data_IF_586141692921
#
_entry.id   IF_586141692921
#
_cell.length_a   1.000
_cell.length_b   1.000
_cell.length_c   1.000
_cell.angle_alpha   90.00
_cell.angle_beta   90.00
_cell.angle_gamma   90.00
#
_symmetry.space_group_name_H-M   'P 1'
#
loop_
_entity.id
_entity.type
_entity.pdbx_description
1 polymer ?
#
# COMPACT_ATOMS: atom_id res chain seq x y z
N UNK A 1 20.53 -14.17 -36.49
CA UNK A 1 20.46 -12.83 -35.57
C UNK A 1 19.21 -11.84 -35.40
N UNK A 2 18.61 -11.71 -34.25
CA UNK A 2 17.09 -10.95 -33.51
C UNK A 2 17.76 -9.90 -34.29
N UNK A 3 16.77 -8.43 -35.15
CA UNK A 3 16.59 -7.73 -35.03
C UNK A 3 15.88 -6.73 -34.15
N UNK A 4 16.08 -5.46 -33.57
CA UNK A 4 15.29 -4.58 -32.88
C UNK A 4 15.54 -3.42 -33.53
N UNK A 5 14.60 -2.81 -34.28
CA UNK A 5 14.03 -1.52 -34.37
C UNK A 5 13.26 -0.59 -33.87
N UNK A 6 13.84 0.45 -33.15
CA UNK A 6 13.03 1.24 -32.46
C UNK A 6 12.88 2.48 -33.24
N UNK A 7 11.61 2.99 -33.26
CA UNK A 7 11.08 3.91 -34.42
C UNK A 7 10.51 4.84 -33.71
N UNK A 8 10.96 6.02 -33.29
CA UNK A 8 10.72 7.17 -32.19
C UNK A 8 9.71 7.86 -32.93
N UNK A 9 9.51 8.03 -34.68
CA UNK A 9 8.51 8.60 -35.09
C UNK A 9 7.01 7.87 -35.01
N UNK A 10 7.20 6.83 -34.67
CA UNK A 10 6.09 5.94 -35.01
C UNK A 10 5.10 5.54 -33.67
N UNK A 11 4.75 6.67 -32.70
CA UNK A 11 3.53 6.16 -31.88
C UNK A 11 2.72 5.18 -32.09
N UNK A 12 2.47 4.44 -31.01
CA UNK A 12 1.32 3.66 -31.37
C UNK A 12 0.55 4.01 -29.98
N UNK A 13 1.16 4.21 -28.77
CA UNK A 13 -0.07 4.70 -27.85
C UNK A 13 0.83 5.32 -26.74
N UNK A 14 0.11 5.83 -25.56
CA UNK A 14 0.50 6.28 -24.44
C UNK A 14 0.31 5.58 -23.25
N UNK A 15 1.62 5.12 -22.43
CA UNK A 15 1.82 4.85 -21.35
C UNK A 15 0.91 5.08 -20.14
N UNK A 16 -0.35 4.51 -19.77
CA UNK A 16 -1.12 5.07 -18.67
C UNK A 16 0.06 5.38 -17.41
N UNK A 17 0.42 6.26 -16.95
CA UNK A 17 0.91 6.33 -15.33
C UNK A 17 0.30 5.31 -14.59
N UNK A 18 -0.65 5.08 -13.86
CA UNK A 18 -0.53 4.29 -13.09
C UNK A 18 -0.25 2.74 -13.36
N UNK A 19 0.26 2.32 -14.19
CA UNK A 19 1.23 1.23 -14.72
C UNK A 19 2.56 1.37 -14.09
N UNK A 20 2.84 2.39 -13.57
CA UNK A 20 4.27 2.77 -12.66
C UNK A 20 3.48 2.26 -10.69
N UNK A 21 2.02 2.28 -10.84
CA UNK A 21 1.67 2.26 -9.26
C UNK A 21 2.60 1.66 -8.60
N UNK A 22 2.31 1.49 -7.22
CA UNK A 22 2.79 0.26 -6.55
C UNK A 22 1.53 -0.74 -6.13
N UNK A 23 2.02 -1.99 -4.84
CA UNK A 23 1.42 -2.51 -4.51
C UNK A 23 1.80 -3.15 -3.37
N UNK A 24 0.59 -2.75 -2.42
CA UNK A 24 1.00 -3.36 -0.79
C UNK A 24 -0.23 -4.29 -0.15
N UNK A 25 0.51 -5.31 0.47
CA UNK A 25 -0.41 -6.19 1.31
C UNK A 25 -0.23 -6.27 2.89
N UNK A 26 -1.25 -6.82 3.28
CA UNK A 26 -1.12 -6.85 4.65
C UNK A 26 -0.16 -8.22 5.33
N UNK A 27 0.99 -8.17 4.82
CA UNK A 27 2.12 -8.91 4.42
C UNK A 27 3.91 -8.56 5.45
N UNK A 28 3.12 -8.89 6.69
CA UNK A 28 4.61 -8.65 7.63
C UNK A 28 5.13 -7.05 7.54
N UNK A 29 6.39 -7.16 7.12
CA UNK A 29 6.68 -5.73 6.96
C UNK A 29 6.25 -4.70 6.00
N UNK A 30 5.34 -5.61 4.95
CA UNK A 30 4.95 -4.22 3.66
C UNK A 30 4.02 -3.64 4.54
N UNK A 31 3.70 -3.76 5.58
CA UNK A 31 2.90 -2.80 6.13
C UNK A 31 3.02 -2.68 7.82
N UNK A 32 3.53 -3.74 8.43
CA UNK A 32 3.83 -3.67 9.94
C UNK A 32 5.35 -3.28 10.02
N UNK A 33 5.39 -2.05 10.66
CA UNK A 33 6.58 -1.83 11.03
C UNK A 33 7.48 -1.41 9.86
N UNK A 34 7.19 -1.68 8.72
CA UNK A 34 7.71 -1.32 7.86
C UNK A 34 7.13 -0.14 6.93
N UNK A 35 6.31 0.11 7.01
CA UNK A 35 5.17 1.27 6.49
C UNK A 35 4.73 2.12 7.87
N UNK A 36 3.77 1.35 8.38
CA UNK A 36 3.12 1.70 9.83
C UNK A 36 3.61 1.33 10.81
N UNK A 37 4.03 2.14 11.64
CA UNK A 37 4.47 1.90 13.29
C UNK A 37 3.82 2.21 13.97
N UNK A 38 2.41 2.78 14.15
CA UNK A 38 1.48 3.08 14.69
C UNK A 38 2.25 5.09 15.64
N UNK A 39 1.32 5.47 15.99
CA UNK A 39 1.38 6.82 15.95
C UNK A 39 2.26 7.35 17.32
N UNK A 40 2.81 6.10 18.44
CA UNK A 40 3.49 6.31 19.76
C UNK A 40 4.31 5.60 19.47
N UNK A 41 4.84 5.67 18.06
CA UNK A 41 6.31 4.51 17.72
C UNK A 41 7.41 5.61 18.14
N UNK A 42 8.66 5.02 18.79
CA UNK A 42 9.85 6.42 18.45
C UNK A 42 9.80 6.39 17.16
N UNK A 43 9.89 5.39 16.18
CA UNK A 43 10.14 6.14 14.72
C UNK A 43 9.50 6.85 14.23
N UNK A 44 10.04 8.05 13.48
CA UNK A 44 9.54 9.23 13.14
C UNK A 44 8.47 8.81 12.14
N UNK A 45 7.40 9.40 12.70
CA UNK A 45 6.47 8.88 11.59
C UNK A 45 5.07 10.45 11.71
N UNK A 46 3.82 10.24 11.14
CA UNK A 46 3.16 10.84 10.59
C UNK A 46 1.72 10.04 10.70
N UNK A 47 0.79 10.58 11.60
CA UNK A 47 -0.21 9.58 11.99
C UNK A 47 0.33 7.92 12.01
N UNK A 48 0.87 7.66 12.29
CA UNK A 48 1.74 6.28 12.34
C UNK A 48 2.59 5.52 11.34
N UNK A 49 2.10 6.64 10.30
CA UNK A 49 3.07 6.18 8.48
C UNK A 49 4.35 6.48 8.62
N UNK A 50 5.68 5.89 8.69
CA UNK A 50 6.65 6.12 8.65
C UNK A 50 7.17 7.30 7.30
N UNK A 51 7.68 8.35 7.57
CA UNK A 51 8.03 9.63 7.19
C UNK A 51 8.85 9.47 6.22
N UNK A 52 10.19 8.58 6.54
CA UNK A 52 11.11 7.85 5.59
C UNK A 52 11.10 7.36 4.02
N UNK A 53 9.86 6.40 4.35
CA UNK A 53 9.04 5.71 3.47
C UNK A 53 7.86 6.53 2.72
N UNK A 54 7.26 7.16 3.68
CA UNK A 54 6.26 8.33 2.85
C UNK A 54 7.29 9.32 1.82
N UNK A 55 8.25 9.84 2.66
CA UNK A 55 9.33 11.26 1.52
C UNK A 55 9.94 9.94 0.42
N UNK A 56 10.28 9.09 0.59
CA UNK A 56 10.66 8.24 -0.86
C UNK A 56 10.08 7.89 -1.39
N UNK A 57 8.58 7.44 -1.26
CA UNK A 57 7.40 7.24 -2.21
C UNK A 57 6.89 8.78 -2.89
N UNK A 58 6.95 10.07 -2.28
CA UNK A 58 6.76 11.42 -2.89
C UNK A 58 8.06 11.14 -3.78
N UNK A 59 8.99 11.01 -3.56
CA UNK A 59 10.58 11.48 -4.03
C UNK A 59 10.02 10.74 -5.57
N UNK A 60 9.97 9.13 -5.85
CA UNK A 60 9.55 8.93 -6.80
C UNK A 60 8.29 8.81 -7.40
N UNK A 61 7.20 9.98 -7.13
CA UNK A 61 6.49 10.25 -7.27
C UNK A 61 5.33 9.13 -7.93
N UNK A 62 5.13 8.08 -6.69
CA UNK A 62 3.83 6.98 -7.38
C UNK A 62 2.36 7.64 -7.95
N UNK A 63 2.05 7.33 -8.79
CA UNK A 63 0.72 7.76 -9.24
C UNK A 63 -0.20 7.17 -8.67
N UNK A 64 -0.40 5.95 -8.10
CA UNK A 64 -1.43 4.98 -7.19
C UNK A 64 -0.59 3.86 -6.39
N UNK A 65 -1.46 4.68 -5.23
CA UNK A 65 -0.77 2.91 -4.00
C UNK A 65 -1.97 1.65 -4.36
N UNK A 66 -2.13 0.78 -5.07
CA UNK A 66 -2.88 -0.65 -4.84
C UNK A 66 -3.07 -1.14 -2.91
N UNK A 67 -4.43 -1.42 -2.46
CA UNK A 67 -4.02 -1.82 -1.13
C UNK A 67 -5.38 -2.49 -1.17
N UNK A 68 -6.03 -3.29 -0.13
CA UNK A 68 -4.96 -3.63 0.98
C UNK A 68 -4.31 -5.18 0.55
N UNK A 69 -3.99 -5.72 -0.72
CA UNK A 69 -3.31 -6.58 -1.24
C UNK A 69 -4.27 -7.42 -2.24
N UNK A 70 -3.27 -8.75 -2.54
CA UNK A 70 -3.74 -9.65 -3.25
C UNK A 70 -4.28 -11.16 -2.49
N UNK A 71 -3.71 -11.96 -1.89
CA UNK A 71 -4.57 -12.80 -1.06
C UNK A 71 -5.34 -12.42 0.25
N UNK A 72 -4.88 -11.35 0.76
CA UNK A 72 -5.55 -10.82 2.35
C UNK A 72 -6.52 -10.08 1.36
N UNK A 73 -7.02 -9.65 0.20
CA UNK A 73 -7.98 -8.97 -0.08
C UNK A 73 -9.54 -10.15 -0.45
N UNK A 74 -8.87 -11.22 -0.33
CA UNK A 74 -9.81 -11.76 -0.74
C UNK A 74 -11.00 -12.14 0.66
N UNK A 75 -10.02 -12.04 2.15
CA UNK A 75 -10.60 -12.25 3.21
C UNK A 75 -11.19 -11.16 3.54
N UNK A 76 -10.80 -9.65 2.85
CA UNK A 76 -11.39 -8.66 3.74
C UNK A 76 -11.92 -7.62 3.54
N UNK A 77 -13.05 -7.45 4.60
CA UNK A 77 -14.12 -6.41 4.18
C UNK A 77 -13.78 -4.96 4.40
N UNK A 78 -13.84 -4.12 3.88
CA UNK A 78 -13.45 -2.51 3.62
C UNK A 78 -14.07 -2.01 4.96
N UNK A 79 -15.19 -2.35 5.08
CA UNK A 79 -16.10 -1.85 6.17
C UNK A 79 -15.69 -1.92 7.49
N UNK A 80 -14.99 -3.53 7.59
CA UNK A 80 -14.33 -3.66 9.17
C UNK A 80 -12.72 -2.69 9.05
N UNK A 81 -12.44 -2.04 8.35
CA UNK A 81 -11.10 -0.93 8.41
C UNK A 81 -11.62 0.58 8.58
N UNK A 82 -13.09 0.99 8.63
CA UNK A 82 -13.17 2.13 8.76
C UNK A 82 -13.70 2.51 10.19
N UNK A 83 -14.55 3.73 10.24
CA UNK A 83 -14.71 4.29 11.72
C UNK A 83 -13.87 4.25 12.89
N UNK A 84 -13.98 4.38 14.11
CA UNK A 84 -13.15 4.70 15.35
C UNK A 84 -12.56 3.41 15.42
N UNK A 85 -11.44 3.66 15.76
CA UNK A 85 -9.84 2.09 15.86
C UNK A 85 -10.43 1.55 16.60
N UNK A 86 -10.74 2.00 17.86
CA UNK A 86 -11.48 0.98 18.69
C UNK A 86 -12.31 0.46 19.11
N UNK A 87 -13.64 0.51 17.78
CA UNK A 87 -14.20 -0.37 17.43
C UNK A 87 -13.84 -1.35 16.44
N UNK A 88 -13.20 -1.07 15.64
CA UNK A 88 -12.84 -2.25 14.20
C UNK A 88 -12.35 -3.47 14.89
N UNK A 89 -13.02 -4.82 14.12
CA UNK A 89 -12.78 -5.66 14.22
C UNK A 89 -11.24 -6.05 14.11
N UNK A 90 -10.71 -7.14 14.88
CA UNK A 90 -9.70 -7.62 14.86
C UNK A 90 -9.74 -9.04 13.90
N UNK A 91 -8.75 -9.20 13.34
CA UNK A 91 -8.99 -10.42 12.18
C UNK A 91 -7.88 -10.97 12.04
N UNK A 92 -7.91 -12.67 11.97
CA UNK A 92 -6.47 -13.28 11.98
C UNK A 92 -6.39 -13.41 10.63
N UNK A 93 -5.17 -12.50 9.77
CA UNK A 93 -4.86 -12.89 8.68
C UNK A 93 -4.24 -13.92 8.19
N UNK A 94 -5.09 -15.04 7.28
CA UNK A 94 -5.11 -16.80 7.43
C UNK A 94 -3.99 -16.82 6.42
N UNK A 95 -3.49 -16.26 5.53
CA UNK A 95 -2.81 -16.41 4.43
C UNK A 95 -1.58 -15.75 4.60
N UNK A 96 -1.18 -15.01 5.92
CA UNK A 96 0.41 -14.96 6.35
C UNK A 96 0.61 -14.71 7.71
N UNK A 97 -0.16 -15.29 8.47
CA UNK A 97 -0.03 -15.18 9.74
C UNK A 97 -0.52 -14.04 10.57
N UNK A 98 -0.64 -14.02 11.80
CA UNK A 98 -0.70 -12.69 12.68
C UNK A 98 -2.17 -12.19 12.84
N UNK A 99 -2.17 -11.43 13.67
CA UNK A 99 -3.49 -10.84 13.92
C UNK A 99 -3.75 -9.82 12.91
N UNK A 100 -4.23 -9.04 11.54
CA UNK A 100 -4.48 -7.65 11.30
C UNK A 100 -5.02 -6.88 12.37
N UNK A 101 -4.34 -6.08 12.61
CA UNK A 101 -4.94 -4.29 13.40
C UNK A 101 -5.01 -3.55 11.80
N UNK A 102 -6.38 -3.55 11.80
CA UNK A 102 -6.68 -2.39 10.50
C UNK A 102 -6.86 -0.79 10.92
N UNK A 103 -5.82 -0.41 11.44
CA UNK A 103 -5.64 0.52 12.02
C UNK A 103 -5.13 1.62 10.73
N UNK A 104 -4.61 0.62 9.29
CA UNK A 104 -4.66 1.57 8.23
C UNK A 104 -4.99 2.25 7.54
N UNK A 105 -6.43 1.54 7.89
CA UNK A 105 -7.51 1.76 6.65
C UNK A 105 -7.99 3.32 6.73
N UNK A 106 -7.76 4.52 7.60
CA UNK A 106 -7.89 5.61 7.85
C UNK A 106 -7.73 6.52 6.58
N UNK A 107 -6.78 6.14 5.53
CA UNK A 107 -6.68 7.00 4.47
C UNK A 107 -8.01 7.14 3.43
N UNK A 108 -8.81 6.26 3.34
CA UNK A 108 -9.81 6.48 2.92
C UNK A 108 -11.15 7.65 3.11
N UNK A 109 -11.05 8.64 4.08
CA UNK A 109 -12.16 9.24 4.56
C UNK A 109 -11.91 10.64 4.89
N UNK A 110 -10.51 11.13 3.54
CA UNK A 110 -10.28 12.87 3.45
C UNK A 110 -11.10 13.02 2.18
#
# INVERSE_FOLDING_TARGET
MAKLMINKNKKEGTIAPEIYGHFSEHLGRCIYEGLYVGENSEIPNVNGMRTDVVEALKEIKIPVLRWPGGCFADEYHWKDGIGPKENRKKMINTHWGGVCLLYTSDAADD
#
